data_IF_605144659962
#
_entry.id   IF_605144659962
#
_cell.length_a   1.000
_cell.length_b   1.000
_cell.length_c   1.000
_cell.angle_alpha   90.00
_cell.angle_beta   90.00
_cell.angle_gamma   90.00
#
_symmetry.space_group_name_H-M   'P 1'
#
loop_
_entity.id
_entity.type
_entity.pdbx_description
1 polymer ?
#
# COMPACT_ATOMS: atom_id res chain seq x y z
N UNK A 1 -13.34 -12.17 -8.61
CA UNK A 1 -12.07 -12.17 -9.45
C UNK A 1 -11.32 -12.01 -8.81
N UNK A 2 -10.08 -13.40 -9.08
CA UNK A 2 -8.91 -12.97 -8.19
C UNK A 2 -7.78 -12.04 -9.06
N UNK A 3 -7.04 -11.41 -7.78
CA UNK A 3 -6.40 -10.50 -8.83
C UNK A 3 -4.99 -11.20 -8.80
N UNK A 4 -4.59 -11.17 -9.72
CA UNK A 4 -2.89 -12.17 -9.88
C UNK A 4 -1.94 -10.92 -9.60
N UNK A 5 -1.20 -11.11 -8.12
CA UNK A 5 -0.03 -10.11 -8.06
C UNK A 5 1.32 -10.63 -8.02
N UNK A 6 1.87 -10.18 -8.65
CA UNK A 6 3.50 -10.64 -8.90
C UNK A 6 4.45 -11.85 -8.14
N UNK A 7 3.58 -11.64 -6.82
CA UNK A 7 4.00 -12.09 -5.36
C UNK A 7 3.40 -12.68 -4.55
N UNK A 8 3.22 -13.29 -3.85
CA UNK A 8 2.60 -13.26 -2.84
C UNK A 8 2.67 -12.73 -1.28
N UNK A 9 1.74 -11.47 -1.02
CA UNK A 9 1.71 -10.73 -0.21
C UNK A 9 1.09 -11.38 1.37
N UNK A 10 1.55 -11.42 2.29
CA UNK A 10 1.15 -11.46 3.85
C UNK A 10 0.45 -10.04 4.51
N UNK A 11 -0.46 -10.21 5.25
CA UNK A 11 -0.67 -9.47 6.44
C UNK A 11 0.42 -8.83 7.12
N UNK A 12 0.89 -7.37 7.26
CA UNK A 12 1.86 -6.89 7.89
C UNK A 12 3.17 -6.23 6.31
N UNK A 13 2.57 -6.71 5.25
CA UNK A 13 3.46 -6.08 4.33
C UNK A 13 3.23 -4.81 4.34
N UNK A 14 4.23 -3.61 3.92
CA UNK A 14 3.96 -2.17 3.68
C UNK A 14 3.97 -1.85 2.49
N UNK A 15 3.09 -1.60 2.22
CA UNK A 15 2.84 -0.95 0.28
C UNK A 15 2.61 0.82 0.37
N UNK A 16 3.79 0.95 -0.70
CA UNK A 16 4.66 2.37 -0.58
C UNK A 16 3.66 2.43 -2.24
N UNK A 17 3.27 3.85 -2.47
CA UNK A 17 3.06 4.54 -3.58
C UNK A 17 3.30 5.61 -3.70
N UNK A 18 2.91 6.42 -5.36
CA UNK A 18 3.16 7.83 -5.30
C UNK A 18 1.93 8.54 -5.64
N UNK A 19 1.22 8.80 -4.90
CA UNK A 19 -0.20 9.65 -5.64
C UNK A 19 0.03 10.73 -6.31
N UNK A 20 -0.09 10.68 -7.67
CA UNK A 20 -0.06 12.13 -8.81
C UNK A 20 -0.47 13.27 -9.16
N UNK A 21 -1.06 13.74 -7.72
CA UNK A 21 -1.95 14.84 -7.52
C UNK A 21 -1.05 15.93 -7.09
N UNK A 22 -0.57 16.88 -7.47
CA UNK A 22 -0.24 18.02 -7.30
C UNK A 22 0.21 18.63 -5.85
N UNK A 23 -0.52 18.16 -4.86
CA UNK A 23 -0.41 18.21 -3.39
C UNK A 23 0.36 17.55 -2.81
N UNK A 24 1.30 16.02 -3.70
CA UNK A 24 1.68 15.20 -3.09
C UNK A 24 3.35 15.40 -3.89
N UNK A 25 3.39 15.80 -5.22
CA UNK A 25 4.49 16.06 -5.35
C UNK A 25 5.43 16.75 -4.65
N UNK A 26 5.31 17.98 -3.75
CA UNK A 26 5.94 18.38 -2.91
C UNK A 26 6.79 17.52 -1.83
N UNK A 27 6.13 15.99 -1.27
CA UNK A 27 6.25 15.71 -0.84
C UNK A 27 7.72 14.76 -0.82
N UNK A 28 7.20 14.10 -2.16
CA UNK A 28 7.93 13.67 -2.71
C UNK A 28 9.35 14.36 -3.06
N UNK A 29 9.66 15.64 -3.74
CA UNK A 29 10.60 16.51 -3.43
C UNK A 29 11.31 16.96 -2.35
N UNK A 30 10.34 17.05 -1.35
CA UNK A 30 10.93 17.13 -0.10
C UNK A 30 12.18 16.25 1.00
N UNK A 31 11.16 15.21 0.52
CA UNK A 31 11.49 13.42 1.70
C UNK A 31 12.75 13.10 0.95
N UNK A 32 13.12 13.52 -1.08
CA UNK A 32 14.24 12.89 -1.29
C UNK A 32 13.66 11.36 -2.07
N UNK A 33 12.64 10.89 -2.03
CA UNK A 33 11.70 9.44 -2.31
C UNK A 33 10.57 10.04 -3.59
N UNK A 34 10.54 8.66 -3.57
CA UNK A 34 9.30 8.87 -5.00
C UNK A 34 8.07 8.21 -3.93
N UNK A 35 8.11 7.88 -3.43
CA UNK A 35 6.83 7.48 -2.65
C UNK A 35 6.19 8.35 -1.80
N UNK A 36 4.66 8.74 -1.72
CA UNK A 36 4.14 10.11 -0.97
C UNK A 36 3.23 9.28 -0.27
N UNK A 37 2.66 8.05 -0.30
CA UNK A 37 1.88 7.68 0.49
C UNK A 37 2.02 6.29 0.58
N UNK A 38 1.57 5.81 1.72
CA UNK A 38 1.63 4.13 2.34
C UNK A 38 0.57 3.79 3.17
N UNK A 39 0.64 2.11 3.10
CA UNK A 39 -0.79 1.32 3.91
C UNK A 39 0.01 0.19 4.19
N UNK A 40 -0.67 -0.15 4.73
CA UNK A 40 -0.42 -1.82 5.36
C UNK A 40 -1.27 -2.37 5.06
N UNK A 41 -0.77 -4.57 4.30
CA UNK A 41 -2.08 -5.44 4.34
C UNK A 41 -2.44 -5.66 5.50
N UNK A 42 -3.83 -5.35 5.68
CA UNK A 42 -4.44 -6.03 7.22
C UNK A 42 -5.17 -7.39 7.36
N UNK A 43 -5.44 -7.97 5.50
CA UNK A 43 -5.94 -9.33 5.41
C UNK A 43 -6.71 -9.66 4.31
N UNK A 44 -7.34 -10.34 3.76
CA UNK A 44 -7.22 -10.59 2.12
C UNK A 44 -9.52 -11.37 2.66
N UNK A 45 -9.76 -10.38 1.71
CA UNK A 45 -11.47 -10.44 1.77
C UNK A 45 -12.09 -11.90 0.81
N UNK A 46 -11.53 -12.48 0.02
CA UNK A 46 -11.42 -13.66 -0.71
C UNK A 46 -11.23 -13.27 -2.61
N UNK A 47 -11.42 -11.96 -2.65
CA UNK A 47 -10.67 -11.56 -4.26
C UNK A 47 -9.55 -10.22 -4.17
N UNK A 48 -9.25 -9.58 -2.50
CA UNK A 48 -8.11 -8.79 -2.88
C UNK A 48 -7.35 -8.62 -1.74
N UNK A 49 -6.50 -8.25 -1.46
CA UNK A 49 -5.60 -7.70 -0.56
C UNK A 49 -6.52 -6.49 0.25
N UNK A 50 -6.46 -6.56 1.61
CA UNK A 50 -6.88 -5.31 2.29
C UNK A 50 -5.77 -4.72 2.81
N UNK A 51 -6.00 -3.35 2.61
CA UNK A 51 -4.95 -2.12 2.88
C UNK A 51 -5.17 -1.04 3.27
N UNK A 52 -5.06 -0.98 5.18
CA UNK A 52 -5.16 -0.24 5.77
C UNK A 52 -4.36 1.43 5.75
N UNK A 53 -4.78 2.41 4.90
CA UNK A 53 -4.41 3.84 5.12
C UNK A 53 -4.65 5.23 5.64
N UNK A 54 -4.59 5.82 5.59
CA UNK A 54 -4.37 7.12 6.05
C UNK A 54 -3.88 7.72 4.81
N UNK A 55 -5.82 8.24 4.47
CA UNK A 55 -6.07 8.88 3.39
C UNK A 55 -6.69 10.22 3.80
N UNK A 56 -6.38 11.15 3.81
CA UNK A 56 -6.72 12.83 4.16
C UNK A 56 -8.17 12.83 4.17
N UNK A 57 -9.03 13.17 5.00
CA UNK A 57 -9.06 13.49 6.23
C UNK A 57 -9.18 12.42 7.19
N UNK A 58 -9.87 11.11 6.70
CA UNK A 58 -10.28 9.71 7.59
C UNK A 58 -8.76 8.70 6.95
N UNK A 59 -8.54 8.27 8.19
CA UNK A 59 -8.13 6.52 7.70
C UNK A 59 -9.27 5.51 6.78
N UNK A 60 -8.86 5.12 6.19
CA UNK A 60 -9.85 4.19 5.80
C UNK A 60 -9.16 2.58 5.08
N UNK A 61 -10.36 1.56 4.87
CA UNK A 61 -10.06 0.36 4.65
C UNK A 61 -10.38 0.50 3.04
N UNK A 62 -9.30 0.05 2.20
CA UNK A 62 -9.21 -0.04 0.30
C UNK A 62 -8.67 -1.13 0.38
N UNK A 63 -9.10 -2.07 -1.25
CA UNK A 63 -8.89 -3.08 -1.99
C UNK A 63 -7.02 -2.69 -1.99
N UNK A 64 -6.30 -3.77 -2.17
CA UNK A 64 -4.88 -2.86 -2.75
C UNK A 64 -5.25 -2.85 -4.22
N UNK A 65 -5.75 -3.81 -5.52
CA UNK A 65 -5.77 -3.08 -6.42
C UNK A 65 -6.28 -1.35 -6.35
N UNK A 66 -7.40 -0.75 -5.74
CA UNK A 66 -7.84 0.28 -5.84
C UNK A 66 -6.93 1.75 -5.10
N UNK A 67 -6.05 1.02 -4.01
CA UNK A 67 -4.71 1.31 -3.45
C UNK A 67 -4.03 1.67 -4.47
N UNK A 68 -3.47 0.62 -5.28
CA UNK A 68 -2.47 1.10 -6.54
C UNK A 68 -2.80 1.47 -7.93
N UNK A 69 -4.17 1.56 -8.10
CA UNK A 69 -4.41 2.67 -9.08
C UNK A 69 -4.77 3.81 -8.47
N UNK A 70 -4.42 4.29 -7.66
CA UNK A 70 -3.97 5.79 -7.41
C UNK A 70 -3.06 6.18 -7.48
N UNK A 71 -1.46 5.05 -8.01
CA UNK A 71 -0.60 5.47 -8.00
C UNK A 71 0.12 5.63 -9.34
N UNK A 72 0.99 6.71 -9.54
CA UNK A 72 1.18 7.19 -10.97
C UNK A 72 2.01 6.07 -11.20
N UNK A 73 1.85 6.00 -12.88
CA UNK A 73 2.15 4.82 -13.26
C UNK A 73 1.40 3.48 -13.05
N UNK A 74 1.38 3.44 -12.03
CA UNK A 74 0.31 2.21 -11.21
C UNK A 74 1.45 1.95 -10.43
N UNK A 75 3.09 2.46 -10.09
CA UNK A 75 4.12 2.26 -9.25
C UNK A 75 3.40 1.59 -8.05
N UNK A 76 4.10 0.55 -7.94
CA UNK A 76 4.40 0.52 -5.87
C UNK A 76 5.76 -0.79 -5.52
N UNK A 77 5.53 -0.15 -4.17
CA UNK A 77 6.59 -1.36 -3.73
C UNK A 77 6.06 -1.67 -2.61
N UNK A 78 6.61 -3.26 -2.41
CA UNK A 78 6.06 -3.67 -1.08
C UNK A 78 7.15 -4.13 -0.07
N UNK A 79 7.22 -3.42 0.79
CA UNK A 79 8.12 -3.86 2.11
C UNK A 79 7.74 -5.02 3.49
N UNK A 80 8.17 -5.75 3.57
CA UNK A 80 7.86 -7.20 4.78
C UNK A 80 9.07 -6.89 5.86
N UNK A 81 8.79 -7.08 7.21
CA UNK A 81 9.98 -7.27 7.90
C UNK A 81 10.33 -8.08 7.88
N UNK A 82 11.80 -8.26 8.07
CA UNK A 82 12.89 -9.47 7.47
C UNK A 82 12.76 -10.74 8.20
N UNK A 83 11.88 -10.83 9.25
CA UNK A 83 11.76 -11.84 9.96
C UNK A 83 10.29 -12.06 10.01
N UNK A 84 9.36 -11.92 9.28
CA UNK A 84 8.23 -12.05 9.36
C UNK A 84 7.27 -11.55 10.26
N UNK A 85 6.04 -11.56 10.21
CA UNK A 85 5.36 -12.02 11.35
C UNK A 85 5.38 -13.17 11.93
N UNK A 86 4.69 -13.18 13.61
CA UNK A 86 4.25 -14.12 14.06
C UNK A 86 2.94 -13.86 14.27
N UNK A 87 1.66 -15.07 14.36
CA UNK A 87 0.62 -14.68 13.98
C UNK A 87 -0.62 -13.96 15.22
N UNK A 88 0.43 -13.96 16.41
CA UNK A 88 -0.13 -12.78 17.01
C UNK A 88 0.20 -11.45 17.31
N UNK A 89 1.14 -11.20 16.12
CA UNK A 89 1.30 -9.98 15.66
C UNK A 89 0.60 -9.59 14.35
N UNK A 90 -0.17 -10.83 13.21
CA UNK A 90 -1.05 -10.10 12.78
C UNK A 90 -2.29 -10.16 13.00
#
# INVERSE_FOLDING_TARGET
MNINYPAEYEIGDIVFTCIGAALFGQISAASNCWSNHVGIIIGHNGEDFLVAESRVPLSTITTLSRFIKRSANQRYAIKRLDAGLTEQQK
#
